data_IF_101391762885
#
_entry.id   IF_101391762885
#
_cell.length_a   1.000
_cell.length_b   1.000
_cell.length_c   1.000
_cell.angle_alpha   90.00
_cell.angle_beta   90.00
_cell.angle_gamma   90.00
#
_symmetry.space_group_name_H-M   'P 1'
#
loop_
_entity.id
_entity.type
_entity.pdbx_description
1 polymer ?
#
# COMPACT_ATOMS: atom_id res chain seq x y z
N UNK A 1 -1.44 8.17 -12.29
CA UNK A 1 -0.73 7.29 -11.32
C UNK A 1 0.38 6.28 -11.66
N UNK A 2 1.30 6.71 -11.16
CA UNK A 2 2.83 5.44 -11.61
C UNK A 2 2.53 4.77 -10.37
N UNK A 3 2.59 3.23 -10.46
CA UNK A 3 3.43 2.83 -9.57
C UNK A 3 4.28 2.88 -8.61
N UNK A 4 5.13 3.53 -9.35
CA UNK A 4 6.41 4.17 -8.16
C UNK A 4 5.73 5.33 -7.27
N UNK A 5 4.74 5.98 -7.90
CA UNK A 5 4.21 6.98 -6.43
C UNK A 5 3.60 5.92 -5.77
N UNK A 6 3.07 5.26 -6.00
CA UNK A 6 2.68 4.74 -4.84
C UNK A 6 3.38 3.49 -3.56
N UNK A 7 4.34 2.83 -4.49
CA UNK A 7 5.53 2.81 -3.75
C UNK A 7 6.67 3.59 -3.11
N UNK A 8 6.28 5.17 -3.33
CA UNK A 8 7.15 6.25 -2.51
C UNK A 8 6.48 6.62 -1.38
N UNK A 9 5.19 6.41 -1.15
CA UNK A 9 3.99 6.47 -0.66
C UNK A 9 4.50 5.70 1.12
N UNK A 10 4.29 3.69 0.38
CA UNK A 10 3.84 3.43 1.38
C UNK A 10 5.68 3.35 1.68
N UNK A 11 6.63 3.08 0.73
CA UNK A 11 8.19 3.27 1.50
C UNK A 11 8.52 4.55 2.65
N UNK A 12 7.60 5.53 2.46
CA UNK A 12 7.73 6.80 3.80
C UNK A 12 6.84 6.57 4.69
N UNK A 13 5.38 5.91 4.54
CA UNK A 13 4.60 5.74 5.74
C UNK A 13 4.83 4.71 6.58
N UNK A 14 5.77 3.34 6.00
CA UNK A 14 6.02 2.15 6.43
C UNK A 14 7.72 2.40 6.84
N UNK A 15 8.50 3.69 6.71
CA UNK A 15 9.79 3.58 6.78
C UNK A 15 10.86 2.65 6.32
N UNK A 16 9.81 1.10 5.21
CA UNK A 16 10.92 0.46 4.65
C UNK A 16 11.54 1.45 3.01
N UNK A 17 12.58 0.65 2.90
CA UNK A 17 13.13 1.33 1.72
C UNK A 17 12.72 0.93 0.49
N UNK A 18 12.18 1.32 -0.41
CA UNK A 18 11.89 0.77 -1.63
C UNK A 18 12.47 -0.77 -1.93
N UNK A 19 13.57 -0.49 -2.13
CA UNK A 19 14.76 -2.18 -2.18
C UNK A 19 14.27 -3.29 -1.47
N UNK A 20 13.79 -2.58 -0.34
CA UNK A 20 13.29 -3.89 0.68
C UNK A 20 11.82 -4.06 0.59
N UNK A 21 11.43 -3.16 -0.57
CA UNK A 21 9.47 -3.57 -0.49
C UNK A 21 9.43 -4.83 -2.11
N UNK A 22 9.82 -5.94 -1.48
CA UNK A 22 9.57 -6.85 -2.20
C UNK A 22 7.78 -6.98 -3.10
N UNK A 23 7.52 -7.03 -4.07
CA UNK A 23 5.91 -7.16 -4.21
C UNK A 23 5.21 -8.13 -4.31
N UNK A 24 6.50 -9.26 -4.55
CA UNK A 24 5.68 -10.72 -4.54
C UNK A 24 5.82 -11.10 -2.72
N UNK A 25 6.63 -10.56 -1.85
CA UNK A 25 6.30 -10.35 0.13
C UNK A 25 4.96 -10.00 0.44
N UNK A 26 4.38 -10.48 1.03
CA UNK A 26 3.29 -10.12 2.27
C UNK A 26 3.83 -8.93 2.81
N UNK A 27 2.27 -8.10 3.47
CA UNK A 27 2.75 -6.94 4.38
C UNK A 27 2.85 -7.49 5.36
N UNK A 28 2.54 -8.59 6.20
CA UNK A 28 3.19 -9.82 7.34
C UNK A 28 4.90 -9.82 7.05
N UNK A 29 5.61 -9.90 5.75
CA UNK A 29 6.97 -10.43 5.86
C UNK A 29 7.76 -8.95 6.08
N UNK A 30 6.99 -8.10 5.25
CA UNK A 30 7.68 -6.71 5.09
C UNK A 30 7.03 -5.88 6.54
N UNK A 31 6.90 -6.26 7.59
CA UNK A 31 6.68 -5.74 9.21
C UNK A 31 5.64 -4.54 9.06
N UNK A 32 4.74 -4.83 7.69
CA UNK A 32 3.92 -3.37 7.77
C UNK A 32 2.86 -3.83 9.09
N UNK A 33 2.50 -2.90 9.71
CA UNK A 33 1.72 -3.16 10.72
C UNK A 33 0.20 -2.69 10.10
N UNK A 34 -0.68 -3.03 10.93
CA UNK A 34 -2.35 -2.53 10.24
C UNK A 34 -2.30 -0.98 10.53
N UNK A 35 -1.18 -0.26 11.51
CA UNK A 35 -1.50 1.52 11.53
C UNK A 35 -0.83 1.65 10.59
N UNK A 36 0.12 0.88 10.02
CA UNK A 36 1.12 1.60 8.76
C UNK A 36 0.10 1.56 7.44
N UNK A 37 -0.36 0.12 7.15
CA UNK A 37 -1.55 0.26 6.11
C UNK A 37 -2.53 1.05 6.07
N UNK A 38 -3.04 1.47 7.47
CA UNK A 38 -4.14 2.48 7.43
C UNK A 38 -3.42 4.11 7.11
N UNK A 39 -3.03 4.22 7.60
CA UNK A 39 -1.37 5.88 7.09
C UNK A 39 -1.48 5.97 5.40
N UNK A 40 -0.65 4.60 5.38
CA UNK A 40 -1.12 4.95 3.71
C UNK A 40 -2.16 4.34 3.10
N UNK A 41 -3.10 4.19 3.34
CA UNK A 41 -4.51 4.12 2.48
C UNK A 41 -5.29 5.43 2.64
N UNK A 42 -5.02 5.94 3.96
CA UNK A 42 -5.32 7.20 4.44
C UNK A 42 -4.74 8.59 3.59
N UNK A 43 -3.72 8.51 2.98
CA UNK A 43 -2.87 9.39 2.26
C UNK A 43 -3.30 9.26 0.76
N UNK A 44 -2.99 7.69 0.40
CA UNK A 44 -3.76 7.26 -0.56
C UNK A 44 -5.17 8.07 -1.09
N UNK A 45 -6.17 7.50 -0.23
CA UNK A 45 -7.73 8.02 -0.36
C UNK A 45 -7.88 9.58 -0.42
N UNK A 46 -6.40 10.51 0.13
CA UNK A 46 -6.83 11.61 0.30
C UNK A 46 -6.02 12.47 -1.10
N UNK A 47 -4.61 12.03 -1.50
CA UNK A 47 -4.30 12.29 -2.66
C UNK A 47 -4.98 11.43 -3.81
N UNK A 48 -5.91 10.84 -4.27
CA UNK A 48 -5.59 10.18 -5.30
C UNK A 48 -7.56 9.93 -5.10
N UNK A 49 -8.15 10.15 -3.85
CA UNK A 49 -9.80 9.86 -3.91
C UNK A 49 -10.12 8.55 -4.32
N UNK A 50 -9.35 7.56 -3.85
CA UNK A 50 -9.62 5.79 -3.69
C UNK A 50 -10.49 6.20 -2.44
N UNK A 51 -11.02 4.86 -2.33
CA UNK A 51 -11.51 4.21 -0.56
C UNK A 51 -11.70 2.91 -0.37
N UNK A 52 -10.50 2.68 0.12
CA UNK A 52 -9.89 1.34 0.20
C UNK A 52 -9.95 0.68 2.03
N UNK A 53 -10.85 -0.18 2.22
CA UNK A 53 -11.11 -0.76 3.12
C UNK A 53 -9.64 -1.56 3.95
N UNK A 54 -9.06 -1.28 4.98
CA UNK A 54 -8.23 -2.14 5.77
C UNK A 54 -8.55 -3.76 5.71
N UNK A 55 -10.09 -4.28 6.23
CA UNK A 55 -10.30 -4.82 6.09
C UNK A 55 -10.52 -5.66 5.01
N UNK A 56 -10.62 -4.84 3.61
CA UNK A 56 -10.25 -5.85 2.60
C UNK A 56 -8.86 -6.21 2.44
N UNK A 57 -7.55 -5.99 2.95
CA UNK A 57 -6.42 -6.14 3.02
C UNK A 57 -6.04 -6.76 4.05
N UNK A 58 -5.84 -7.94 4.15
CA UNK A 58 -5.69 -8.49 4.72
C UNK A 58 -4.42 -9.04 4.75
N UNK A 59 -3.22 -9.49 6.55
CA UNK A 59 -1.69 -9.11 6.38
C UNK A 59 -0.98 -10.34 5.24
N UNK A 60 -1.55 -11.24 5.39
CA UNK A 60 -1.01 -12.49 3.98
C UNK A 60 -1.23 -11.93 2.92
N UNK A 61 -1.78 -10.52 2.36
CA UNK A 61 -1.96 -10.28 0.69
C UNK A 61 -0.17 -9.70 0.80
N UNK A 62 -0.12 -10.10 -0.55
CA UNK A 62 1.14 -9.27 -1.08
C UNK A 62 1.31 -7.62 -1.21
N UNK A 63 2.50 -6.51 -1.38
CA UNK A 63 2.53 -5.85 -1.84
C UNK A 63 2.06 -5.72 -2.80
N UNK A 64 1.86 -6.45 -4.06
CA UNK A 64 1.76 -5.91 -5.50
C UNK A 64 0.19 -6.44 -5.42
N UNK A 65 -0.70 -6.74 -4.46
CA UNK A 65 -2.02 -6.91 -4.40
C UNK A 65 -2.15 -5.88 -3.67
N UNK A 66 -1.69 -4.97 -2.65
CA UNK A 66 -2.02 -3.45 -1.97
C UNK A 66 -1.93 -2.75 -3.21
N UNK A 67 -1.04 -2.13 -4.19
CA UNK A 67 -0.91 -1.79 -5.17
C UNK A 67 -1.66 -2.18 -6.11
N UNK A 68 -2.07 -3.28 -6.66
CA UNK A 68 -2.96 -3.59 -7.51
C UNK A 68 -4.27 -3.14 -6.82
N UNK A 69 -5.13 -3.31 -6.20
CA UNK A 69 -6.09 -2.98 -4.93
C UNK A 69 -5.90 -1.12 -5.40
N UNK A 70 -5.45 -0.29 -4.76
CA UNK A 70 -5.11 1.08 -5.23
C UNK A 70 -5.24 1.48 -6.61
N UNK A 71 -4.52 0.85 -7.69
CA UNK A 71 -4.83 1.28 -9.01
C UNK A 71 -5.94 0.74 -9.31
N UNK A 72 -6.26 -0.31 -8.93
CA UNK A 72 -8.09 -0.34 -9.54
C UNK A 72 -9.04 0.33 -8.90
N UNK A 73 -8.62 0.77 -7.69
CA UNK A 73 -9.95 1.91 -6.95
C UNK A 73 -9.64 3.48 -7.29
N UNK A 74 -8.52 3.44 -7.78
CA UNK A 74 -8.42 4.76 -8.60
C UNK A 74 -8.95 5.25 -9.66
N UNK A 75 -10.51 6.09 -9.16
CA UNK A 75 -11.15 6.63 -10.34
C UNK A 75 -9.88 7.73 -11.48
N UNK A 76 -10.23 6.61 -12.36
CA UNK A 76 -9.36 7.85 -13.94
C UNK A 76 -9.95 9.16 -14.03
#
# INVERSE_FOLDING_TARGET
MTNEDIMALISQETGLEREKLAPDATLATLDISSIDLVSVLFEIEDRFGVEIQPEDIPPESTLQQLIDRITAGAKA
#
